data_IF_587717018869
#
_entry.id   IF_587717018869
#
_cell.length_a   1.000
_cell.length_b   1.000
_cell.length_c   1.000
_cell.angle_alpha   90.00
_cell.angle_beta   90.00
_cell.angle_gamma   90.00
#
_symmetry.space_group_name_H-M   'P 1'
#
loop_
_entity.id
_entity.type
_entity.pdbx_description
1 polymer ?
#
# COMPACT_ATOMS: atom_id res chain seq x y z
N UNK A 1 10.77 9.00 -15.15
CA UNK A 1 10.97 7.20 -15.77
C UNK A 1 9.87 6.52 -14.64
N UNK A 2 9.04 6.46 -15.55
CA UNK A 2 7.78 5.15 -15.13
C UNK A 2 8.26 3.98 -14.14
N UNK A 3 7.67 4.63 -12.78
CA UNK A 3 8.59 3.06 -11.72
C UNK A 3 7.41 1.54 -11.90
N UNK A 4 6.18 2.49 -12.21
CA UNK A 4 5.27 1.30 -12.59
C UNK A 4 4.16 1.29 -13.53
N UNK A 5 4.06 -0.05 -14.81
CA UNK A 5 3.66 0.49 -15.31
C UNK A 5 2.30 -1.14 -15.79
N UNK A 6 1.44 -0.04 -15.84
CA UNK A 6 -0.05 -0.99 -15.65
C UNK A 6 -0.87 -0.94 -17.03
N UNK A 7 -0.46 -2.25 -17.49
CA UNK A 7 -0.57 -2.30 -19.26
C UNK A 7 -1.97 -3.34 -19.42
N UNK A 8 -3.15 -2.69 -20.07
CA UNK A 8 -4.64 -3.44 -20.30
C UNK A 8 -4.69 -5.05 -19.82
N UNK A 9 -5.01 -4.36 -18.27
CA UNK A 9 -4.63 -5.54 -17.00
C UNK A 9 -6.03 -5.97 -16.87
N UNK A 10 -6.35 -7.43 -17.02
CA UNK A 10 -7.80 -7.93 -16.98
C UNK A 10 -7.76 -9.34 -16.33
N UNK A 11 -8.79 -9.16 -15.48
CA UNK A 11 -9.32 -10.47 -14.47
C UNK A 11 -10.45 -10.47 -14.29
N UNK A 12 -10.97 -11.45 -14.08
CA UNK A 12 -12.45 -12.14 -14.26
C UNK A 12 -12.53 -13.19 -12.94
N UNK A 13 -13.69 -13.03 -11.99
CA UNK A 13 -14.15 -13.78 -11.53
C UNK A 13 -15.58 -14.55 -11.59
N UNK A 14 -15.73 -15.87 -11.98
CA UNK A 14 -16.75 -16.65 -12.51
C UNK A 14 -17.38 -15.52 -13.69
N UNK A 15 -18.62 -14.83 -13.85
CA UNK A 15 -19.25 -14.22 -14.92
C UNK A 15 -18.46 -12.38 -14.44
N UNK A 16 -18.41 -12.02 -13.53
CA UNK A 16 -17.67 -10.71 -13.25
C UNK A 16 -16.44 -10.22 -13.41
N UNK A 17 -16.15 -9.45 -14.04
CA UNK A 17 -14.71 -8.67 -14.69
C UNK A 17 -14.16 -7.77 -13.38
N UNK A 18 -13.85 -8.28 -12.55
CA UNK A 18 -13.54 -7.67 -11.52
C UNK A 18 -12.51 -6.62 -12.42
N UNK A 19 -11.49 -6.59 -13.02
CA UNK A 19 -10.45 -5.99 -13.67
C UNK A 19 -10.81 -5.52 -15.14
N UNK A 20 -11.11 -4.73 -16.20
CA UNK A 20 -11.19 -5.00 -17.65
C UNK A 20 -10.48 -4.05 -18.05
N UNK A 21 -9.39 -3.97 -18.91
CA UNK A 21 -8.84 -3.48 -19.46
C UNK A 21 -7.98 -2.14 -18.87
N UNK A 22 -7.25 -2.87 -17.33
CA UNK A 22 -7.03 -1.23 -16.78
C UNK A 22 -5.59 -0.97 -17.33
N UNK A 23 -5.43 -0.05 -17.63
CA UNK A 23 -4.23 0.89 -17.66
C UNK A 23 -3.77 1.92 -17.18
N UNK A 24 -2.71 2.62 -16.14
CA UNK A 24 -2.27 3.51 -15.60
C UNK A 24 -0.62 3.43 -15.56
N UNK A 25 0.18 4.65 -15.08
CA UNK A 25 1.64 4.76 -14.70
C UNK A 25 1.69 4.95 -13.50
N UNK A 26 2.89 4.96 -12.79
CA UNK A 26 3.38 6.07 -11.69
C UNK A 26 4.92 6.38 -12.03
N UNK A 27 4.91 7.32 -11.30
CA UNK A 27 6.72 7.84 -11.32
C UNK A 27 7.29 7.49 -10.11
N UNK A 28 8.34 7.84 -10.00
CA UNK A 28 9.25 7.31 -8.54
C UNK A 28 8.55 9.24 -7.86
N UNK A 29 8.08 9.08 -6.68
CA UNK A 29 8.16 9.88 -5.48
C UNK A 29 6.41 10.10 -6.02
N UNK A 30 5.83 9.67 -6.77
CA UNK A 30 4.34 9.65 -6.94
C UNK A 30 3.38 9.81 -5.60
N UNK A 31 2.92 10.50 -5.33
CA UNK A 31 1.68 9.97 -4.39
C UNK A 31 0.16 9.79 -5.29
N UNK A 32 -0.30 8.56 -5.31
CA UNK A 32 -1.62 8.28 -5.77
C UNK A 32 -2.31 7.57 -5.15
N UNK A 33 -3.96 8.33 -5.15
CA UNK A 33 -5.18 7.56 -4.77
C UNK A 33 -5.50 6.95 -5.77
N UNK A 34 -6.54 5.60 -5.75
CA UNK A 34 -7.36 4.72 -5.89
C UNK A 34 -8.94 4.53 -5.37
N UNK A 35 -9.50 5.38 -6.17
CA UNK A 35 -10.54 5.06 -5.60
C UNK A 35 -12.22 4.90 -6.42
N UNK A 36 -12.69 5.00 -5.75
CA UNK A 36 -14.21 3.74 -6.43
C UNK A 36 -15.07 3.26 -5.47
N UNK A 37 -16.03 2.94 -5.86
CA UNK A 37 -17.13 2.03 -4.79
C UNK A 37 -16.72 0.59 -4.37
N UNK A 38 -17.68 0.38 -3.56
CA UNK A 38 -17.27 -1.33 -3.15
C UNK A 38 -17.51 -1.81 -4.45
N UNK A 39 -16.66 -2.87 -4.56
CA UNK A 39 -16.93 -3.85 -5.79
C UNK A 39 -16.12 -3.36 -6.79
N UNK A 40 -15.77 -1.97 -6.85
CA UNK A 40 -15.26 -1.29 -8.20
C UNK A 40 -13.87 -2.46 -8.70
N UNK A 41 -13.16 -3.08 -8.03
CA UNK A 41 -12.08 -3.87 -8.10
C UNK A 41 -10.65 -3.36 -7.97
N UNK A 42 -11.18 -2.46 -6.78
CA UNK A 42 -9.68 -2.16 -6.18
C UNK A 42 -8.25 -3.03 -5.39
N UNK A 43 -9.28 -3.98 -4.96
CA UNK A 43 -7.92 -4.78 -4.00
C UNK A 43 -8.13 -5.83 -4.93
N UNK A 44 -8.81 -6.07 -6.06
CA UNK A 44 -8.70 -6.83 -6.88
C UNK A 44 -7.17 -6.23 -7.87
N UNK A 45 -6.97 -4.92 -8.00
CA UNK A 45 -5.66 -4.41 -8.97
C UNK A 45 -4.91 -4.43 -8.36
N UNK A 46 -4.74 -3.91 -6.40
CA UNK A 46 -3.90 -4.27 -6.21
C UNK A 46 -3.21 -5.70 -5.70
N UNK A 47 -3.73 -6.66 -5.83
CA UNK A 47 -3.72 -8.36 -5.69
C UNK A 47 -2.77 -8.68 -6.92
N UNK A 48 -3.25 -8.07 -8.23
CA UNK A 48 -2.46 -8.22 -9.33
C UNK A 48 -0.95 -7.49 -9.14
N UNK A 49 -1.02 -6.30 -8.94
CA UNK A 49 0.54 -5.74 -8.61
C UNK A 49 0.92 -6.05 -8.12
N UNK A 50 0.29 -6.47 -6.93
CA UNK A 50 1.86 -7.38 -5.83
C UNK A 50 1.99 -8.92 -5.98
N UNK A 51 1.13 -9.43 -6.52
CA UNK A 51 1.31 -10.83 -7.27
C UNK A 51 0.71 -11.66 -6.71
N UNK A 52 -0.61 -11.80 -5.42
CA UNK A 52 -1.31 -12.43 -5.02
C UNK A 52 -2.12 -13.15 -6.16
N UNK A 53 -2.40 -12.31 -7.19
CA UNK A 53 -3.35 -12.55 -8.09
C UNK A 53 -2.57 -12.84 -9.61
N UNK A 54 -2.42 -13.44 -10.18
CA UNK A 54 -2.16 -13.63 -11.92
C UNK A 54 -3.21 -13.06 -12.41
N UNK A 55 -2.98 -11.87 -13.45
CA UNK A 55 -3.57 -11.39 -14.30
C UNK A 55 -4.35 -12.15 -15.59
N UNK A 56 -5.04 -12.27 -16.19
CA UNK A 56 -5.80 -13.17 -17.49
C UNK A 56 -5.08 -12.78 -18.68
N UNK A 57 -4.84 -11.44 -18.84
CA UNK A 57 -4.61 -10.72 -19.65
C UNK A 57 -3.89 -9.58 -19.37
N UNK A 58 -3.13 -8.54 -20.20
CA UNK A 58 -2.23 -7.18 -19.85
C UNK A 58 -0.65 -8.30 -19.20
N UNK A 59 -0.29 -7.06 -18.27
CA UNK A 59 1.15 -7.05 -17.89
C UNK A 59 1.27 -6.17 -17.12
N UNK A 60 1.53 -6.40 -15.88
CA UNK A 60 2.54 -5.19 -15.16
C UNK A 60 4.08 -5.23 -14.83
N UNK A 61 4.53 -4.23 -15.14
CA UNK A 61 5.98 -3.75 -15.20
C UNK A 61 6.60 -3.05 -14.05
N UNK A 62 7.19 -2.92 -13.52
CA UNK A 62 8.12 -2.50 -12.06
C UNK A 62 9.72 -2.03 -12.95
N UNK A 63 9.88 -0.43 -12.78
CA UNK A 63 11.19 -0.17 -13.54
C UNK A 63 11.53 -0.69 -14.90
N UNK A 64 10.34 -1.06 -15.80
CA UNK A 64 10.90 -1.87 -17.32
C UNK A 64 10.87 -3.04 -17.09
N UNK A 65 10.91 -4.12 -16.27
CA UNK A 65 10.78 -5.71 -16.47
C UNK A 65 9.75 -5.48 -15.68
N UNK A 66 9.08 -6.94 -16.75
CA UNK A 66 7.60 -7.44 -16.43
C UNK A 66 7.67 -8.37 -14.79
N UNK A 67 6.84 -8.25 -14.12
CA UNK A 67 6.18 -8.75 -12.84
C UNK A 67 5.85 -10.08 -12.64
N UNK A 68 5.76 -10.34 -14.35
CA UNK A 68 4.76 -11.83 -14.18
C UNK A 68 5.27 -13.17 -13.87
N UNK A 69 6.43 -13.32 -13.98
CA UNK A 69 7.43 -14.26 -13.13
C UNK A 69 7.98 -14.44 -11.91
N UNK A 70 7.96 -12.88 -10.87
CA UNK A 70 7.88 -12.90 -9.94
C UNK A 70 7.04 -13.11 -8.72
N UNK A 71 6.80 -14.18 -8.05
CA UNK A 71 6.92 -14.15 -6.89
C UNK A 71 5.99 -13.21 -5.69
N UNK A 72 5.07 -12.79 -4.96
CA UNK A 72 4.86 -12.31 -4.18
C UNK A 72 6.06 -11.42 -3.50
N UNK A 73 6.81 -12.62 -2.73
CA UNK A 73 8.31 -12.61 -2.26
C UNK A 73 9.16 -11.67 -3.18
N UNK A 74 9.41 -12.21 -4.25
CA UNK A 74 10.39 -11.28 -4.97
C UNK A 74 10.25 -9.85 -5.60
N UNK A 75 8.68 -9.77 -5.66
CA UNK A 75 8.13 -8.15 -5.64
C UNK A 75 8.49 -7.69 -4.15
N UNK A 76 8.62 -7.88 -3.43
CA UNK A 76 8.92 -7.47 -1.69
C UNK A 76 10.24 -7.16 -1.81
N UNK A 77 10.90 -7.63 -2.24
CA UNK A 77 12.56 -8.07 -1.89
C UNK A 77 12.92 -6.83 -3.23
N UNK A 78 12.33 -6.70 -4.48
CA UNK A 78 12.61 -5.85 -5.83
C UNK A 78 12.28 -4.14 -5.51
N UNK A 79 11.25 -4.54 -3.72
CA UNK A 79 10.88 -2.86 -3.77
C UNK A 79 9.65 -2.26 -4.10
N UNK A 80 8.57 -3.50 -4.07
CA UNK A 80 7.14 -3.75 -3.82
C UNK A 80 6.66 -3.95 -2.56
N UNK A 81 6.15 -2.83 -1.62
CA UNK A 81 5.64 -3.24 -0.29
C UNK A 81 4.27 -3.08 -0.09
N UNK A 82 3.45 -3.41 0.82
CA UNK A 82 2.01 -3.63 0.72
C UNK A 82 2.04 -3.13 2.35
N UNK A 83 1.06 -2.88 2.40
CA UNK A 83 0.22 -3.08 3.94
C UNK A 83 -1.04 -3.38 3.63
N UNK A 84 -1.63 -4.49 4.50
CA UNK A 84 -3.09 -5.08 4.32
C UNK A 84 -4.07 -4.53 5.11
N UNK A 85 -5.61 -4.46 5.13
CA UNK A 85 -6.53 -4.28 5.28
C UNK A 85 -6.37 -4.91 7.16
N UNK A 86 -6.24 -6.00 7.11
CA UNK A 86 -6.15 -6.69 8.70
C UNK A 86 -4.69 -6.90 8.93
N UNK A 87 -4.26 -6.15 10.15
CA UNK A 87 -2.62 -6.07 10.27
C UNK A 87 -2.26 -7.71 10.74
N UNK A 88 -1.23 -7.59 9.82
CA UNK A 88 -0.45 -8.98 9.84
C UNK A 88 0.51 -8.63 10.58
N UNK A 89 0.41 -8.88 12.30
CA UNK A 89 1.53 -8.62 13.14
C UNK A 89 1.63 -9.62 13.83
N UNK A 90 2.56 -10.44 14.58
CA UNK A 90 2.58 -11.46 15.61
C UNK A 90 2.28 -10.74 16.55
N UNK A 91 1.26 -11.11 17.33
CA UNK A 91 0.65 -10.15 18.14
C UNK A 91 1.29 -10.48 19.99
N UNK A 92 1.86 -11.77 19.85
CA UNK A 92 2.73 -12.66 21.10
C UNK A 92 4.04 -11.99 21.30
N UNK A 93 4.57 -11.11 19.56
CA UNK A 93 5.82 -10.77 19.98
C UNK A 93 5.72 -9.03 20.25
N UNK A 94 7.32 -8.75 20.71
CA UNK A 94 7.27 -7.57 20.79
C UNK A 94 7.13 -6.51 19.72
N UNK A 95 7.00 -5.24 19.76
CA UNK A 95 7.07 -4.25 18.56
C UNK A 95 8.38 -4.26 18.21
N UNK A 96 9.57 -4.51 18.58
CA UNK A 96 10.80 -4.29 18.13
C UNK A 96 10.83 -6.04 17.35
N UNK A 97 10.39 -6.89 17.72
CA UNK A 97 10.98 -8.18 17.51
C UNK A 97 9.74 -8.34 15.96
N UNK A 98 8.55 -8.11 16.01
CA UNK A 98 7.80 -7.97 14.86
C UNK A 98 8.69 -7.32 13.73
N UNK A 99 9.53 -6.21 14.12
CA UNK A 99 9.90 -5.09 12.90
C UNK A 99 11.54 -5.93 12.41
N UNK A 100 12.03 -6.58 13.66
CA UNK A 100 13.29 -7.27 13.39
C UNK A 100 12.96 -8.31 12.38
N UNK A 101 11.78 -8.90 12.68
CA UNK A 101 11.44 -10.13 11.57
C UNK A 101 11.28 -10.00 10.16
N UNK A 102 10.25 -8.86 10.04
CA UNK A 102 9.91 -8.08 8.70
C UNK A 102 11.59 -8.03 8.14
N UNK A 103 12.75 -7.22 8.60
CA UNK A 103 13.72 -7.00 8.24
C UNK A 103 14.66 -8.51 7.91
N UNK A 104 14.43 -9.34 8.70
CA UNK A 104 15.06 -10.47 8.50
C UNK A 104 14.18 -11.16 7.05
N UNK A 105 12.83 -11.01 6.89
CA UNK A 105 12.24 -11.75 5.63
C UNK A 105 12.67 -11.29 4.35
N UNK A 106 12.64 -9.55 4.55
CA UNK A 106 13.64 -8.73 3.47
C UNK A 106 14.53 -9.00 2.89
N UNK A 107 15.70 -9.68 4.09
CA UNK A 107 16.71 -10.01 3.22
C UNK A 107 16.86 -11.31 2.91
N UNK A 108 15.49 -12.12 2.42
CA UNK A 108 15.71 -13.14 2.18
C UNK A 108 16.11 -14.44 2.93
N UNK A 109 16.50 -13.91 4.13
CA UNK A 109 17.22 -15.24 4.78
C UNK A 109 16.10 -15.86 6.00
N UNK A 110 16.23 -17.59 5.30
CA UNK A 110 15.42 -18.52 5.92
C UNK A 110 15.79 -18.25 7.94
N UNK A 111 14.55 -18.35 8.40
CA UNK A 111 14.63 -18.05 9.94
C UNK A 111 15.09 -19.51 10.85
N UNK A 112 16.52 -19.66 10.39
CA UNK A 112 16.81 -20.34 11.34
C UNK A 112 17.17 -20.17 12.56
N UNK A 113 16.37 -20.93 13.69
CA UNK A 113 16.36 -20.97 14.91
C UNK A 113 17.48 -20.02 15.86
N UNK A 114 18.71 -20.55 15.06
CA UNK A 114 20.13 -19.91 15.74
C UNK A 114 20.31 -18.60 15.41
N UNK A 115 19.49 -18.32 14.12
CA UNK A 115 20.29 -17.04 13.26
C UNK A 115 18.66 -15.60 14.02
N UNK A 116 18.16 -15.84 15.01
CA UNK A 116 17.56 -14.65 15.88
C UNK A 116 18.26 -14.55 16.63
N UNK A 117 19.14 -13.91 16.07
CA UNK A 117 20.13 -12.58 16.54
C UNK A 117 19.39 -11.38 16.33
N UNK A 118 18.76 -11.35 17.54
CA UNK A 118 17.96 -10.56 17.70
C UNK A 118 18.60 -9.17 17.36
N UNK A 119 20.04 -9.27 18.19
CA UNK A 119 21.16 -7.67 18.30
C UNK A 119 21.41 -7.42 17.18
N UNK A 120 21.64 -8.43 15.72
CA UNK A 120 22.23 -7.82 14.71
C UNK A 120 21.09 -6.87 13.80
N UNK A 121 19.85 -6.81 14.11
CA UNK A 121 18.37 -6.03 13.64
C UNK A 121 17.90 -4.93 14.68
N UNK A 122 18.35 -5.05 16.12
CA UNK A 122 18.08 -4.05 16.74
C UNK A 122 18.05 -2.41 16.62
N UNK A 123 19.45 -2.42 16.09
CA UNK A 123 19.36 -1.23 15.04
C UNK A 123 18.68 -0.32 14.64
N UNK A 124 18.00 -1.24 13.45
CA UNK A 124 17.82 -0.94 12.59
C UNK A 124 15.97 -0.97 12.45
N UNK A 125 15.74 -2.17 13.35
CA UNK A 125 14.32 -1.91 13.94
C UNK A 125 13.93 -1.11 14.96
N UNK A 126 14.79 -0.77 15.34
CA UNK A 126 14.89 1.02 16.46
C UNK A 126 14.67 2.04 15.70
N UNK A 127 15.59 2.12 14.52
CA UNK A 127 15.44 3.20 13.56
C UNK A 127 14.10 3.28 12.54
N UNK A 128 13.67 1.90 12.28
CA UNK A 128 12.44 2.10 11.47
C UNK A 128 11.22 2.62 12.66
N UNK A 129 11.28 2.11 13.75
CA UNK A 129 10.24 2.31 14.74
C UNK A 129 10.27 3.94 15.31
N UNK A 130 11.00 4.63 15.22
CA UNK A 130 11.57 6.09 15.63
C UNK A 130 10.88 6.70 14.27
N UNK A 131 10.73 6.08 13.15
CA UNK A 131 10.41 6.81 11.92
C UNK A 131 8.83 6.66 11.84
N UNK A 132 8.82 6.01 12.60
CA UNK A 132 6.68 5.88 12.59
C UNK A 132 6.58 6.33 13.88
N UNK A 133 7.23 6.35 14.98
CA UNK A 133 7.00 7.41 16.33
C UNK A 133 6.57 6.16 17.13
N UNK A 134 7.21 5.18 17.16
CA UNK A 134 6.96 3.82 17.90
C UNK A 134 7.93 3.32 19.18
N UNK A 135 8.82 4.25 19.06
CA UNK A 135 10.15 3.96 19.68
C UNK A 135 10.21 3.62 20.58
N UNK A 136 9.24 4.17 22.00
CA UNK A 136 8.74 3.93 23.52
C UNK A 136 8.01 3.07 23.43
N UNK A 137 7.21 2.34 22.68
CA UNK A 137 6.34 0.68 22.59
C UNK A 137 7.48 -0.28 21.81
N UNK A 138 8.79 -0.19 21.79
CA UNK A 138 9.41 -1.04 21.34
C UNK A 138 9.40 -2.75 21.90
N UNK A 139 9.78 -2.61 23.50
CA UNK A 139 9.52 -3.31 24.17
C UNK A 139 8.24 -4.06 25.04
N UNK A 140 7.08 -3.34 24.18
CA UNK A 140 5.58 -3.68 24.20
C UNK A 140 5.01 -4.60 23.71
N UNK A 141 4.16 -5.82 24.04
CA UNK A 141 3.83 -6.56 22.64
C UNK A 141 2.58 -6.20 22.09
N UNK A 142 2.69 -6.27 20.98
CA UNK A 142 1.98 -5.62 19.73
C UNK A 142 0.54 -5.79 19.89
N UNK A 143 0.41 -6.81 20.93
CA UNK A 143 -1.30 -7.08 21.21
C UNK A 143 -1.91 -5.55 22.04
N UNK A 144 -0.58 -5.47 22.66
CA UNK A 144 -1.15 -4.03 23.71
C UNK A 144 -1.31 -2.55 23.08
N UNK A 145 -1.10 -2.79 21.76
CA UNK A 145 -1.08 -1.28 21.27
C UNK A 145 -2.44 -0.68 20.66
N UNK A 146 -2.79 0.35 20.44
CA UNK A 146 -3.95 1.04 20.48
C UNK A 146 -4.07 0.95 18.69
N UNK A 147 -5.62 1.27 17.95
CA UNK A 147 -4.98 0.63 16.99
C UNK A 147 -4.46 1.79 16.15
N UNK A 148 -4.24 3.05 15.95
CA UNK A 148 -3.48 3.83 15.21
C UNK A 148 -2.18 3.15 15.60
N UNK A 149 -1.48 2.89 16.67
CA UNK A 149 -0.09 2.34 16.91
C UNK A 149 -0.05 1.27 16.02
N UNK A 150 -1.06 0.25 15.85
CA UNK A 150 -0.68 -0.81 15.18
C UNK A 150 -0.73 -0.52 13.58
N UNK A 151 -1.81 0.62 12.92
CA UNK A 151 -1.18 0.95 11.72
C UNK A 151 -0.11 1.68 11.66
N UNK A 152 0.83 2.24 12.59
CA UNK A 152 2.26 3.05 12.07
C UNK A 152 3.55 1.61 12.37
N UNK A 153 2.65 0.47 13.18
CA UNK A 153 3.44 -0.71 12.98
C UNK A 153 3.46 -1.25 12.06
N UNK A 154 2.39 -1.68 10.75
CA UNK A 154 2.11 -2.48 10.13
C UNK A 154 2.63 -1.49 8.83
N UNK A 155 3.01 0.34 8.68
CA UNK A 155 3.86 0.55 7.96
C UNK A 155 5.09 0.63 8.17
N UNK A 156 5.65 0.25 9.33
CA UNK A 156 7.18 -0.22 9.86
C UNK A 156 7.43 -1.55 9.00
N UNK A 157 6.43 -2.36 9.63
CA UNK A 157 6.73 -3.44 8.59
C UNK A 157 6.77 -3.21 7.10
N UNK A 158 6.36 -2.80 6.59
CA UNK A 158 6.20 -2.66 5.26
C UNK A 158 7.26 -2.06 4.64
N UNK A 159 7.99 -0.40 4.86
CA UNK A 159 9.39 0.08 5.31
C UNK A 159 10.67 -1.06 5.71
N UNK A 160 10.16 -2.17 5.94
CA UNK A 160 11.70 -2.94 6.05
C UNK A 160 11.91 -3.36 4.97
N UNK A 161 11.21 -3.15 3.73
CA UNK A 161 11.75 -3.95 2.68
C UNK A 161 12.97 -2.85 1.57
N UNK A 162 12.25 -1.51 2.16
CA UNK A 162 12.64 -0.53 1.50
C UNK A 162 12.17 -0.36 0.13
N UNK A 163 10.89 -0.17 0.03
CA UNK A 163 9.96 -0.19 -1.10
C UNK A 163 10.14 0.89 -1.47
N UNK A 164 10.35 0.88 -2.96
CA UNK A 164 10.24 2.01 -4.35
C UNK A 164 8.78 2.29 -4.32
N UNK A 165 7.54 1.40 -3.83
CA UNK A 165 6.41 1.54 -3.99
C UNK A 165 5.74 0.78 -2.97
N UNK A 166 4.76 1.53 -2.03
CA UNK A 166 4.12 1.56 -1.43
C UNK A 166 2.63 1.27 -1.73
N UNK A 167 2.10 -0.25 -1.67
CA UNK A 167 0.72 -0.18 -1.89
C UNK A 167 -0.10 -0.25 -0.60
N UNK A 168 -0.86 0.51 -0.53
CA UNK A 168 -1.73 0.79 0.55
C UNK A 168 -3.51 0.33 0.95
N UNK A 169 -3.98 -0.21 1.38
CA UNK A 169 -5.67 -0.72 1.38
C UNK A 169 -6.04 -0.02 2.37
N UNK A 170 -6.63 1.19 2.59
CA UNK A 170 -7.29 1.63 3.64
C UNK A 170 -6.61 2.27 4.46
N UNK A 171 -5.27 2.54 4.25
CA UNK A 171 -4.49 2.72 5.48
C UNK A 171 -4.91 3.26 6.44
N UNK A 172 -6.18 4.30 6.79
CA UNK A 172 -7.20 5.26 7.99
C UNK A 172 -7.87 4.68 8.22
N UNK A 173 -8.71 3.59 7.59
CA UNK A 173 -10.04 3.17 8.07
C UNK A 173 -10.05 2.74 9.54
N UNK A 174 -11.39 3.33 10.05
CA UNK A 174 -11.26 3.22 11.54
C UNK A 174 -10.55 3.81 12.12
N UNK A 175 -9.90 4.81 12.22
CA UNK A 175 -9.37 6.28 12.83
C UNK A 175 -9.83 7.31 12.99
N UNK A 176 -9.68 8.15 13.65
CA UNK A 176 -10.26 9.29 13.74
C UNK A 176 -9.60 10.28 13.00
N UNK A 177 -10.59 11.28 12.80
CA UNK A 177 -9.86 12.17 11.88
C UNK A 177 -8.61 13.11 12.13
N UNK A 178 -8.32 13.42 13.01
CA UNK A 178 -7.09 13.89 13.00
C UNK A 178 -5.32 12.71 13.60
N UNK A 179 -5.90 11.53 13.77
CA UNK A 179 -5.22 10.66 13.27
C UNK A 179 -5.05 10.33 12.16
N UNK A 180 -5.99 10.13 11.47
CA UNK A 180 -6.07 9.99 9.57
C UNK A 180 -4.89 11.14 8.97
N UNK A 181 -5.16 12.34 9.33
CA UNK A 181 -4.04 12.87 9.05
C UNK A 181 -2.48 12.74 9.15
N UNK A 182 -2.64 12.68 10.82
CA UNK A 182 -1.32 12.38 11.43
C UNK A 182 -0.48 11.26 10.46
N UNK A 183 -1.22 10.31 10.43
CA UNK A 183 -0.60 9.24 9.69
C UNK A 183 -0.41 9.59 8.29
N UNK A 184 -0.90 9.92 7.16
CA UNK A 184 -0.96 10.42 6.00
C UNK A 184 0.30 11.45 5.70
N UNK A 185 -0.06 12.16 6.91
CA UNK A 185 1.55 13.39 6.81
C UNK A 185 2.97 12.83 7.05
N UNK A 186 3.09 11.40 8.43
CA UNK A 186 4.18 10.75 8.30
C UNK A 186 4.25 10.19 6.80
N UNK A 187 3.14 9.40 6.19
CA UNK A 187 3.64 8.48 5.00
C UNK A 187 4.36 9.46 3.39
N UNK A 188 3.47 10.83 3.68
CA UNK A 188 4.02 11.39 3.12
C UNK A 188 5.51 12.15 3.02
N UNK A 189 5.46 12.40 4.26
CA UNK A 189 7.23 12.82 4.83
C UNK A 189 7.77 11.57 3.98
N UNK A 190 8.06 10.43 4.67
CA UNK A 190 8.35 9.26 4.65
C UNK A 190 8.79 8.93 3.19
N UNK A 191 7.57 8.98 2.18
CA UNK A 191 7.83 8.96 0.74
C UNK A 191 8.89 9.40 -0.24
N UNK A 192 8.64 11.26 0.47
CA UNK A 192 9.40 12.48 0.24
C UNK A 192 10.86 12.05 0.31
N UNK A 193 11.12 11.46 1.34
CA UNK A 193 12.71 11.25 2.02
C UNK A 193 13.52 10.12 1.10
N UNK A 194 12.81 9.13 0.73
CA UNK A 194 13.02 7.89 0.19
C UNK A 194 12.73 8.14 -1.66
N UNK A 195 11.94 8.80 -1.95
CA UNK A 195 11.69 8.86 -3.39
C UNK A 195 10.74 7.87 -3.91
N UNK A 196 9.97 7.29 -2.77
CA UNK A 196 8.98 6.39 -3.09
C UNK A 196 7.85 6.53 -3.21
N UNK A 197 7.16 6.20 -4.53
CA UNK A 197 5.94 6.10 -4.83
C UNK A 197 4.79 5.53 -3.86
N UNK A 198 3.66 6.07 -3.47
CA UNK A 198 2.92 5.41 -2.84
C UNK A 198 1.39 5.68 -3.59
N UNK A 199 0.91 4.09 -3.89
CA UNK A 199 -0.74 3.98 -4.03
C UNK A 199 -1.64 3.83 -3.25
N UNK A 200 -2.54 4.35 -2.59
CA UNK A 200 -3.25 4.04 -1.64
C UNK A 200 -4.73 3.73 -2.50
N UNK A 201 -5.85 3.36 -1.52
CA UNK A 201 -7.03 3.37 -1.57
C UNK A 201 -7.24 3.86 -0.28
N UNK A 202 -8.66 5.13 -0.57
CA UNK A 202 -8.80 5.68 0.71
C UNK A 202 -10.79 5.37 0.28
N UNK A 203 -11.56 5.81 1.20
CA UNK A 203 -12.91 6.49 1.11
C UNK A 203 -13.55 7.83 1.30
N UNK A 204 -11.96 8.05 2.76
CA UNK A 204 -12.24 9.32 3.40
C UNK A 204 -12.04 10.82 2.16
N UNK A 205 -12.84 11.14 1.25
CA UNK A 205 -12.32 11.95 -0.08
C UNK A 205 -11.69 13.18 0.80
N UNK A 206 -11.29 13.84 2.03
CA UNK A 206 -10.46 14.73 2.89
C UNK A 206 -9.37 14.64 2.85
N UNK A 207 -9.10 12.97 2.96
CA UNK A 207 -7.42 11.93 3.08
C UNK A 207 -7.39 12.36 1.35
N UNK A 208 -8.34 11.62 0.29
CA UNK A 208 -7.69 11.37 -0.79
C UNK A 208 -7.49 12.84 -1.51
N UNK A 209 -7.92 14.03 -1.06
CA UNK A 209 -7.77 15.30 -2.24
C UNK A 209 -7.10 16.03 -0.96
N UNK A 210 -6.95 15.97 0.07
CA UNK A 210 -5.81 16.38 0.87
C UNK A 210 -4.24 15.72 1.11
N UNK A 211 -3.78 14.42 0.48
CA UNK A 211 -2.36 13.87 0.35
C UNK A 211 -2.41 13.04 -1.16
N UNK A 212 -3.48 13.11 -1.60
CA UNK A 212 -2.89 12.41 -3.26
C UNK A 212 -2.31 13.92 -4.12
N UNK A 213 -1.62 13.44 -5.28
CA UNK A 213 -1.09 14.67 -5.92
C UNK A 213 -2.03 13.79 -7.68
N UNK A 214 -2.31 12.71 -7.54
CA UNK A 214 -3.20 11.99 -8.71
C UNK A 214 -3.93 11.20 -7.97
N UNK A 215 -5.42 11.71 -8.82
CA UNK A 215 -6.30 10.20 -8.32
C UNK A 215 -7.18 9.48 -9.65
N UNK A 216 -6.82 8.26 -9.03
CA UNK A 216 -7.72 7.14 -10.26
C UNK A 216 -8.49 6.58 -9.91
N UNK A 217 -9.76 6.92 -10.96
CA UNK A 217 -11.04 6.62 -10.22
C UNK A 217 -11.58 5.16 -10.94
N UNK A 218 -11.24 4.04 -10.39
CA UNK A 218 -12.29 2.75 -10.93
C UNK A 218 -13.49 2.50 -10.84
N UNK A 219 -14.60 2.18 -11.47
CA UNK A 219 -16.00 1.74 -11.39
C UNK A 219 -16.29 0.30 -12.18
N UNK A 220 -16.98 -0.17 -12.14
CA UNK A 220 -17.00 -1.61 -12.40
C UNK A 220 -15.61 -2.25 -13.04
N UNK A 221 -14.35 -2.33 -12.54
CA UNK A 221 -13.19 -2.61 -13.53
C UNK A 221 -12.56 -2.18 -14.17
N UNK A 222 -12.89 -0.57 -14.60
CA UNK A 222 -12.05 0.53 -15.74
C UNK A 222 -12.42 1.39 -14.91
N UNK A 223 -10.61 1.82 -15.36
CA UNK A 223 -10.62 2.85 -14.98
C UNK A 223 -11.12 4.43 -16.00
N UNK A 224 -12.60 5.19 -15.12
CA UNK A 224 -12.92 5.91 -16.00
C UNK A 224 -12.30 7.58 -15.65
N UNK A 225 -11.76 7.86 -14.45
CA UNK A 225 -11.02 8.86 -14.58
C UNK A 225 -9.79 8.72 -14.16
N UNK A 226 -8.62 9.93 -14.50
CA UNK A 226 -6.89 9.49 -14.26
C UNK A 226 -6.65 11.20 -14.40
N UNK A 227 -6.32 12.09 -13.10
CA UNK A 227 -5.83 13.00 -13.25
C UNK A 227 -5.76 13.78 -12.04
N UNK A 228 -5.45 14.87 -11.76
CA UNK A 228 -5.26 15.84 -10.56
C UNK A 228 -6.38 15.87 -10.20
N UNK A 229 -6.29 15.87 -8.14
CA UNK A 229 -7.41 16.03 -7.59
C UNK A 229 -8.63 17.05 -7.85
N UNK A 230 -8.43 18.24 -8.16
CA UNK A 230 -9.11 19.26 -8.66
C UNK A 230 -10.22 18.98 -10.34
N UNK A 231 -9.09 18.13 -11.09
CA UNK A 231 -9.71 17.63 -12.53
C UNK A 231 -10.90 16.53 -12.07
N UNK A 232 -10.46 15.82 -11.23
CA UNK A 232 -10.81 14.62 -10.57
C UNK A 232 -12.21 14.57 -10.41
N UNK A 233 -12.38 15.38 -9.42
CA UNK A 233 -13.72 16.42 -8.39
C UNK A 233 -14.50 17.13 -9.45
N UNK A 234 -14.49 17.68 -10.36
CA UNK A 234 -15.10 18.67 -11.48
C UNK A 234 -15.70 17.55 -12.40
N UNK A 235 -14.89 16.31 -12.33
CA UNK A 235 -15.74 15.49 -13.54
C UNK A 235 -16.91 14.80 -13.16
N UNK A 236 -17.46 15.09 -14.17
CA UNK A 236 -19.24 14.63 -14.15
C UNK A 236 -19.66 13.56 -14.19
N UNK A 237 -18.54 12.12 -14.65
CA UNK A 237 -19.02 10.99 -14.40
C UNK A 237 -18.69 10.56 -12.93
N UNK A 238 -17.60 10.98 -12.54
CA UNK A 238 -16.93 10.79 -11.61
C UNK A 238 -18.29 11.41 -10.43
N UNK A 239 -18.73 12.86 -10.08
CA UNK A 239 -19.71 13.06 -9.52
C UNK A 239 -20.76 12.11 -9.77
N UNK A 240 -21.33 11.80 -10.60
CA UNK A 240 -22.37 10.92 -10.84
C UNK A 240 -22.30 9.76 -9.87
N UNK A 241 -20.90 9.10 -10.36
CA UNK A 241 -20.72 7.71 -9.52
C UNK A 241 -21.16 7.77 -7.60
N UNK A 242 -20.42 9.25 -7.26
CA UNK A 242 -20.65 9.34 -5.91
C UNK A 242 -21.87 9.73 -5.40
N UNK A 243 -22.53 10.94 -6.00
CA UNK A 243 -23.55 11.40 -5.79
C UNK A 243 -24.46 11.01 -6.13
N UNK A 244 -25.36 9.61 -7.31
CA UNK A 244 -25.98 8.78 -7.77
C UNK A 244 -26.61 7.37 -6.77
N UNK A 245 -25.60 7.32 -5.79
CA UNK A 245 -26.15 6.51 -5.01
C UNK A 245 -27.23 6.94 -3.58
N UNK A 246 -27.33 8.26 -3.65
CA UNK A 246 -28.55 8.95 -2.45
C UNK A 246 -30.11 9.49 -3.75
N UNK A 247 -30.49 8.67 -4.68
CA UNK A 247 -31.57 8.54 -5.23
C UNK A 247 -32.00 7.51 -5.29
#
# INVERSE_FOLDING_TARGET
>A
MNLLQVERLHRSFGGVRAVDGVSFTLMAGEIAALIGPNGAGKSTLFNLIDGQLTPQAGRVLFNGESLTAWSTAERTRRGIGRTFQVAQTFATLTVLQNVQLALAAAEGRALGIADLLWDLRAEAASSLLAQVGLQQHASDAAASLAYGDIKRLELALALAAKPRLLLMDEPTAGMAAAERFALMQMIVRLAGASNMAVLFTEHSMDVVFGFARRVLVLSRGRLIADGVPEAVRADTEVQRLYLGEEA
#
